data_IF_147379253061
#
_entry.id   IF_147379253061
#
_cell.length_a   1.000
_cell.length_b   1.000
_cell.length_c   1.000
_cell.angle_alpha   90.00
_cell.angle_beta   90.00
_cell.angle_gamma   90.00
#
_symmetry.space_group_name_H-M   'P 1'
#
loop_
_entity.id
_entity.type
_entity.pdbx_description
1 polymer ?
#
# COMPACT_ATOMS: atom_id res chain seq x y z
N UNK A 1 -14.93 9.36 12.21
CA UNK A 1 -13.74 10.02 12.05
C UNK A 1 -12.87 10.13 10.48
N UNK A 2 -12.23 11.47 10.38
CA UNK A 2 -10.99 11.50 9.33
C UNK A 2 -9.46 11.22 9.65
N UNK A 3 -9.30 10.67 8.77
CA UNK A 3 -7.75 10.08 8.54
C UNK A 3 -7.25 10.62 7.47
N UNK A 4 -6.26 11.64 7.65
CA UNK A 4 -5.59 12.47 6.57
C UNK A 4 -4.12 11.68 6.61
N UNK A 5 -3.38 11.35 5.30
CA UNK A 5 -2.44 10.72 4.82
C UNK A 5 -1.85 11.55 3.94
N UNK A 6 -0.36 11.81 4.33
CA UNK A 6 0.47 11.93 2.98
C UNK A 6 1.68 11.40 3.38
N UNK A 7 2.23 10.59 2.10
CA UNK A 7 3.56 9.62 2.02
C UNK A 7 3.93 9.66 0.58
N UNK A 8 5.33 9.94 0.74
CA UNK A 8 6.37 9.78 0.13
C UNK A 8 7.13 8.84 -0.26
N UNK A 9 7.35 8.05 -1.48
CA UNK A 9 7.53 6.44 -1.40
C UNK A 9 8.80 7.37 -2.43
N UNK A 10 10.26 7.72 -2.33
CA UNK A 10 11.75 7.29 -2.99
C UNK A 10 12.21 6.44 -3.89
N UNK A 11 12.14 6.30 -5.02
CA UNK A 11 12.50 5.17 -6.08
C UNK A 11 13.90 5.40 -6.56
N UNK A 12 14.83 4.94 -6.75
CA UNK A 12 15.98 5.10 -6.91
C UNK A 12 16.12 3.97 -8.54
N UNK A 13 14.80 4.67 -9.16
CA UNK A 13 14.85 4.38 -10.72
C UNK A 13 14.11 5.64 -11.49
N UNK A 14 13.62 5.14 -13.12
CA UNK A 14 13.05 6.34 -13.75
C UNK A 14 11.53 6.52 -13.26
N UNK A 15 11.09 7.53 -13.61
CA UNK A 15 9.91 7.98 -13.16
C UNK A 15 8.79 7.33 -14.14
N UNK A 16 9.33 6.92 -15.57
CA UNK A 16 8.48 6.40 -16.41
C UNK A 16 8.13 5.19 -15.67
N UNK A 17 9.12 3.88 -15.18
CA UNK A 17 8.75 2.88 -14.52
C UNK A 17 7.50 3.46 -13.33
N UNK A 18 7.40 4.08 -12.62
CA UNK A 18 6.73 4.38 -11.81
C UNK A 18 5.55 4.89 -11.78
N UNK A 19 5.51 5.54 -13.14
CA UNK A 19 4.37 6.04 -13.64
C UNK A 19 3.32 5.37 -14.86
N UNK A 20 4.40 3.81 -15.01
CA UNK A 20 3.40 3.02 -15.37
C UNK A 20 2.87 2.04 -14.75
N UNK A 21 3.79 1.65 -13.71
CA UNK A 21 2.85 1.17 -12.67
C UNK A 21 2.02 1.31 -12.00
N UNK A 22 2.39 2.82 -11.49
CA UNK A 22 0.53 3.70 -10.52
C UNK A 22 -0.60 3.44 -11.49
N UNK A 23 -0.39 3.08 -13.11
CA UNK A 23 -1.51 3.18 -13.79
C UNK A 23 -1.77 1.94 -13.58
N UNK A 24 -1.27 0.86 -13.26
CA UNK A 24 -1.77 -1.06 -13.24
C UNK A 24 -2.46 -0.66 -11.86
N UNK A 25 -3.97 -0.40 -11.78
CA UNK A 25 -4.54 -0.58 -10.14
C UNK A 25 -4.43 -2.02 -9.82
N UNK A 26 -4.51 -2.92 -10.56
CA UNK A 26 -4.33 -4.35 -9.90
C UNK A 26 -3.08 -4.66 -9.08
N UNK A 27 -1.95 -4.25 -10.04
CA UNK A 27 -0.09 -4.28 -9.04
C UNK A 27 -0.48 -3.37 -8.22
N UNK A 28 -0.63 -2.24 -8.41
CA UNK A 28 -0.69 -1.34 -6.93
C UNK A 28 -1.32 -1.68 -5.57
N UNK A 29 -2.72 -2.34 -6.13
CA UNK A 29 -3.63 -2.92 -5.26
C UNK A 29 -2.75 -4.40 -4.28
N UNK A 30 -2.17 -5.16 -5.31
CA UNK A 30 -1.21 -5.92 -4.39
C UNK A 30 0.10 -6.20 -3.68
N UNK A 31 0.05 -4.48 -3.79
CA UNK A 31 1.53 -4.07 -2.90
C UNK A 31 0.65 -4.17 -1.81
N UNK A 32 -0.83 -3.78 -1.01
CA UNK A 32 -1.02 -3.57 -0.37
C UNK A 32 -1.46 -4.75 0.60
N UNK A 33 -1.18 -4.51 1.75
CA UNK A 33 -0.93 -5.96 2.38
C UNK A 33 -2.40 -6.74 2.78
N UNK A 34 -3.11 -7.74 2.54
CA UNK A 34 -4.23 -8.27 2.28
C UNK A 34 -5.29 -7.86 1.48
N UNK A 35 -4.71 -6.36 0.61
CA UNK A 35 -5.63 -5.88 -0.56
C UNK A 35 -6.04 -7.16 -1.79
N UNK A 36 -7.18 -7.29 -2.57
CA UNK A 36 -6.96 -8.02 -3.94
C UNK A 36 -8.13 -7.32 -4.36
N UNK A 37 -7.61 -7.10 -5.71
CA UNK A 37 -8.67 -6.67 -6.94
C UNK A 37 -9.29 -8.36 -7.57
N UNK A 38 -10.73 -8.25 -6.88
CA UNK A 38 -11.46 -9.32 -7.53
C UNK A 38 -11.78 -9.71 -8.34
N UNK A 39 -12.62 -8.22 -9.08
CA UNK A 39 -12.89 -7.73 -10.46
C UNK A 39 -12.85 -6.18 -10.82
N UNK A 40 -12.06 -6.37 -11.98
CA UNK A 40 -12.33 -5.22 -12.78
C UNK A 40 -13.31 -5.30 -13.75
N UNK A 41 -14.45 -4.21 -13.39
CA UNK A 41 -15.78 -4.14 -14.19
C UNK A 41 -15.57 -3.03 -15.72
N UNK A 42 -14.72 -2.11 -15.48
CA UNK A 42 -14.10 -1.57 -16.72
C UNK A 42 -12.79 -1.23 -16.16
N UNK A 43 -12.18 0.25 -17.41
CA UNK A 43 -11.10 0.31 -17.27
C UNK A 43 -10.89 1.63 -15.77
N UNK A 44 -12.11 2.02 -15.36
CA UNK A 44 -11.66 2.95 -14.33
C UNK A 44 -12.37 2.85 -13.09
N UNK A 45 -13.18 1.38 -13.02
CA UNK A 45 -13.95 0.59 -12.07
C UNK A 45 -13.72 -0.64 -11.67
N UNK A 46 -12.98 -0.67 -10.08
CA UNK A 46 -12.63 -2.22 -9.86
C UNK A 46 -13.47 -2.44 -8.46
N UNK A 47 -13.40 -3.57 -8.26
CA UNK A 47 -13.86 -4.45 -7.09
C UNK A 47 -12.51 -5.03 -6.25
N UNK A 48 -12.55 -4.70 -4.91
CA UNK A 48 -11.85 -5.87 -4.16
C UNK A 48 -12.63 -6.18 -2.79
N UNK A 49 -11.22 -6.73 -1.71
CA UNK A 49 -11.45 -6.82 -0.92
C UNK A 49 -10.32 -6.48 -0.12
N UNK A 50 -10.34 -6.21 1.05
CA UNK A 50 -8.97 -6.26 1.88
C UNK A 50 -9.12 -6.58 3.34
N UNK A 51 -8.59 -7.34 3.74
CA UNK A 51 -8.10 -8.05 5.29
C UNK A 51 -7.07 -7.19 5.93
N UNK A 52 -8.23 -6.04 7.23
CA UNK A 52 -6.51 -5.81 7.73
C UNK A 52 -6.62 -5.76 9.50
N UNK A 53 -5.77 -6.54 9.87
CA UNK A 53 -5.62 -6.86 11.77
C UNK A 53 -5.89 -5.85 12.29
N UNK A 54 -6.24 -5.31 13.22
CA UNK A 54 -6.58 -4.56 13.91
C UNK A 54 -6.06 -4.58 15.68
N UNK A 55 -5.23 -4.21 16.01
CA UNK A 55 -4.99 -5.37 17.36
C UNK A 55 -5.10 -6.73 17.44
N UNK A 56 -5.95 -7.19 18.31
CA UNK A 56 -6.32 -9.05 18.38
C UNK A 56 -7.71 -9.00 17.28
N UNK A 57 -8.07 -8.01 16.41
CA UNK A 57 -9.08 -8.31 15.44
C UNK A 57 -8.43 -8.22 14.33
N UNK A 58 -9.49 -9.24 13.07
CA UNK A 58 -9.36 -9.39 11.97
C UNK A 58 -10.37 -8.33 11.52
N UNK A 59 -10.17 -7.74 10.30
CA UNK A 59 -11.74 -7.58 9.96
C UNK A 59 -11.37 -7.35 8.49
N UNK A 60 -12.46 -8.01 7.61
CA UNK A 60 -12.55 -7.82 5.92
C UNK A 60 -13.55 -6.66 5.66
N UNK A 61 -12.96 -6.22 4.14
CA UNK A 61 -13.46 -5.22 3.43
C UNK A 61 -13.90 -5.16 2.44
N UNK A 62 -15.25 -5.07 1.98
CA UNK A 62 -15.44 -5.37 0.37
C UNK A 62 -15.69 -4.22 -0.04
N UNK A 63 -14.97 -3.59 -1.35
CA UNK A 63 -14.96 -2.16 -1.54
C UNK A 63 -14.87 -2.25 -3.07
N UNK A 64 -15.18 -0.83 -3.69
CA UNK A 64 -15.04 -0.28 -5.13
C UNK A 64 -13.73 0.63 -4.93
N UNK A 65 -12.98 0.76 -6.19
CA UNK A 65 -12.08 1.84 -6.37
C UNK A 65 -12.41 2.54 -7.78
N UNK A 66 -12.89 3.99 -7.50
CA UNK A 66 -12.89 4.49 -9.22
C UNK A 66 -11.71 5.72 -9.43
N UNK A 67 -11.09 4.99 -10.69
CA UNK A 67 -10.26 6.58 -11.20
C UNK A 67 -10.93 7.31 -11.63
N UNK A 68 -10.84 8.60 -11.18
CA UNK A 68 -11.54 9.86 -11.34
C UNK A 68 -11.25 10.49 -12.44
N UNK A 69 -9.47 10.58 -12.39
CA UNK A 69 -8.75 10.98 -13.50
C UNK A 69 -7.65 10.25 -13.75
N UNK A 70 -7.24 11.00 -14.82
CA UNK A 70 -5.74 10.21 -14.99
C UNK A 70 -4.94 11.76 -15.67
N UNK A 71 -3.65 12.34 -15.30
CA UNK A 71 -3.44 13.35 -15.91
C UNK A 71 -1.68 13.00 -16.76
N UNK A 72 -1.78 12.65 -17.56
CA UNK A 72 -0.18 11.94 -17.96
C UNK A 72 0.53 13.13 -18.11
N UNK A 73 0.43 14.46 -18.11
CA UNK A 73 0.94 15.28 -18.17
C UNK A 73 1.87 15.98 -17.39
N UNK A 74 1.33 15.72 -15.80
CA UNK A 74 1.41 15.73 -14.64
C UNK A 74 1.96 14.57 -13.70
N UNK A 75 1.59 13.12 -14.72
CA UNK A 75 1.88 12.20 -13.81
C UNK A 75 0.81 11.87 -12.77
N UNK A 76 0.06 12.39 -12.38
CA UNK A 76 -1.31 12.49 -11.39
C UNK A 76 -2.11 11.53 -11.73
N UNK A 77 -3.17 10.81 -10.92
CA UNK A 77 -4.03 10.39 -11.12
C UNK A 77 -4.79 10.67 -9.26
N UNK A 78 -6.43 10.42 -9.72
CA UNK A 78 -7.04 10.64 -8.68
C UNK A 78 -8.01 9.68 -8.31
N UNK A 79 -8.51 8.99 -7.22
CA UNK A 79 -9.45 7.82 -7.52
C UNK A 79 -10.39 7.94 -5.98
N UNK A 80 -11.27 7.67 -5.64
CA UNK A 80 -12.45 7.17 -4.94
C UNK A 80 -12.35 5.77 -4.29
N UNK A 81 -11.96 5.21 -3.36
CA UNK A 81 -12.07 4.19 -2.61
C UNK A 81 -13.66 4.32 -1.64
N UNK A 82 -13.99 3.15 -2.17
CA UNK A 82 -15.69 2.86 -0.62
C UNK A 82 -15.63 0.80 -0.05
N UNK A 83 -15.45 1.24 0.98
CA UNK A 83 -15.91 0.13 1.41
C UNK A 83 -16.31 -0.30 2.86
N UNK A 84 -17.14 -1.43 3.16
CA UNK A 84 -17.88 -1.70 4.12
C UNK A 84 -17.25 -3.18 4.73
N UNK A 85 -17.55 -3.44 6.27
CA UNK A 85 -16.78 -4.39 6.55
C UNK A 85 -17.68 -5.05 6.79
N UNK A 86 -17.33 -6.17 5.64
CA UNK A 86 -18.05 -7.85 5.99
C UNK A 86 -19.37 -8.03 6.99
N UNK A 87 -19.48 -7.66 8.22
CA UNK A 87 -20.51 -7.60 9.23
C UNK A 87 -21.27 -6.42 8.89
N UNK A 88 -20.98 -5.05 8.32
CA UNK A 88 -22.22 -4.18 7.59
C UNK A 88 -21.48 -3.39 9.13
N UNK A 89 -20.70 -3.44 9.88
CA UNK A 89 -20.58 -2.56 11.29
C UNK A 89 -19.89 -1.56 11.09
N UNK A 90 -18.51 -1.54 10.19
CA UNK A 90 -17.96 -0.16 10.03
C UNK A 90 -18.05 -0.12 8.35
N UNK A 91 -18.02 1.48 7.92
CA UNK A 91 -17.41 1.28 6.20
C UNK A 91 -16.50 2.76 6.63
N UNK A 92 -15.84 2.68 5.11
CA UNK A 92 -14.68 3.89 4.71
C UNK A 92 -14.62 4.30 3.80
N UNK A 93 -14.75 5.52 3.21
CA UNK A 93 -14.09 6.36 2.34
C UNK A 93 -13.30 6.56 2.16
N UNK A 94 -12.12 7.11 0.91
CA UNK A 94 -10.86 7.31 0.92
C UNK A 94 -11.17 8.21 -0.61
N UNK A 95 -10.57 9.29 -0.50
CA UNK A 95 -10.52 10.36 -1.96
C UNK A 95 -8.43 10.29 -1.68
N UNK A 96 -7.86 10.02 -3.01
CA UNK A 96 -6.55 10.05 -2.98
C UNK A 96 -5.96 10.52 -4.17
N UNK A 97 -5.19 11.43 -4.29
CA UNK A 97 -4.11 11.96 -5.03
C UNK A 97 -3.27 11.10 -4.90
N UNK A 98 -2.83 10.87 -6.48
CA UNK A 98 -1.23 9.90 -5.87
C UNK A 98 -0.04 10.30 -7.18
N UNK A 99 0.70 11.31 -7.25
CA UNK A 99 1.26 11.60 -8.93
C UNK A 99 2.86 10.67 -8.79
N UNK A 100 3.77 10.81 -9.65
CA UNK A 100 5.00 10.60 -9.58
C UNK A 100 6.02 12.43 -10.51
N UNK A 101 6.92 12.30 -9.34
CA UNK A 101 7.72 13.54 -9.79
C UNK A 101 9.49 12.78 -9.62
N UNK A 102 9.72 13.54 -10.43
CA UNK A 102 11.43 13.40 -11.00
C UNK A 102 12.00 14.10 -9.43
N UNK A 103 12.96 13.54 -9.17
CA UNK A 103 13.98 14.49 -8.39
C UNK A 103 15.12 14.50 -8.49
N UNK A 104 16.14 13.63 -9.30
CA UNK A 104 17.33 13.60 -9.85
C UNK A 104 17.18 12.93 -11.17
N UNK A 105 18.32 12.98 -12.20
CA UNK A 105 18.62 12.06 -13.32
C UNK A 105 18.50 10.47 -12.56
N UNK A 106 17.31 10.11 -13.07
CA UNK A 106 17.40 8.03 -12.84
C UNK A 106 16.68 8.32 -11.53
N UNK A 107 16.20 9.02 -11.03
CA UNK A 107 15.82 8.67 -9.77
C UNK A 107 14.22 9.76 -9.41
N UNK A 108 12.93 9.52 -8.82
CA UNK A 108 12.02 9.79 -8.58
C UNK A 108 11.36 9.55 -7.12
N UNK A 109 10.09 10.11 -6.98
CA UNK A 109 9.32 9.37 -5.76
C UNK A 109 7.60 9.57 -6.14
N UNK A 110 7.19 8.55 -5.63
CA UNK A 110 5.66 9.24 -5.69
C UNK A 110 4.92 9.18 -4.46
N UNK A 111 3.99 9.98 -4.43
CA UNK A 111 3.44 11.07 -2.90
C UNK A 111 1.92 10.92 -3.22
N UNK A 112 1.20 10.07 -2.15
CA UNK A 112 0.24 9.72 -2.15
C UNK A 112 -0.78 10.66 -1.15
N UNK A 113 -1.27 11.30 -1.61
CA UNK A 113 -2.21 12.14 -0.14
C UNK A 113 -3.57 11.58 -0.19
N UNK A 114 -4.17 11.51 1.02
CA UNK A 114 -5.56 10.59 1.01
C UNK A 114 -6.69 11.56 2.14
N UNK A 115 -7.45 11.47 2.11
CA UNK A 115 -8.69 11.74 3.32
C UNK A 115 -9.36 10.62 3.27
N UNK A 116 -9.38 9.61 3.99
CA UNK A 116 -10.13 8.52 4.77
C UNK A 116 -10.93 9.04 5.89
N UNK A 117 -12.22 8.55 5.24
CA UNK A 117 -13.73 8.79 6.57
C UNK A 117 -13.99 7.53 6.87
N UNK A 118 -13.84 7.24 7.94
CA UNK A 118 -14.26 6.19 8.39
C UNK A 118 -15.51 6.10 9.50
N UNK A 119 -16.54 5.61 9.15
CA UNK A 119 -17.74 5.53 10.38
C UNK A 119 -18.04 4.48 10.97
N UNK A 120 -19.36 3.90 11.87
CA UNK A 120 -19.14 2.80 12.47
C UNK A 120 -18.09 2.19 13.61
N UNK A 121 -18.11 0.81 13.86
CA UNK A 121 -17.97 0.84 15.22
C UNK A 121 -15.58 0.80 15.12
N UNK A 122 -15.28 0.57 13.52
CA UNK A 122 -13.85 1.10 13.43
C UNK A 122 -13.64 2.58 14.20
N UNK A 123 -14.18 3.59 14.10
CA UNK A 123 -14.45 4.78 13.98
C UNK A 123 -13.95 5.31 15.43
N UNK A 124 -14.54 3.95 16.78
CA UNK A 124 -14.62 4.11 18.09
C UNK A 124 -13.06 3.58 18.76
N UNK A 125 -12.49 3.25 17.78
CA UNK A 125 -11.21 2.81 18.05
C UNK A 125 -9.95 3.79 18.18
N UNK A 126 -10.87 5.17 18.02
CA UNK A 126 -9.81 6.88 17.72
C UNK A 126 -8.43 6.58 17.15
N UNK A 127 -8.44 7.82 16.84
CA UNK A 127 -7.27 7.95 16.00
C UNK A 127 -5.62 7.89 16.04
N UNK A 128 -5.23 7.38 17.35
CA UNK A 128 -4.00 6.83 17.39
C UNK A 128 -3.92 5.59 17.06
N UNK A 129 -4.98 4.67 17.48
CA UNK A 129 -4.41 3.38 16.83
C UNK A 129 -5.08 3.54 15.06
N UNK A 130 -5.41 3.84 14.95
CA UNK A 130 -5.88 4.13 13.15
C UNK A 130 -4.51 4.85 12.74
N UNK A 131 -4.34 5.57 13.24
CA UNK A 131 -2.94 6.48 13.10
C UNK A 131 -1.73 5.10 12.84
N UNK A 132 -1.57 4.50 13.43
CA UNK A 132 -0.54 3.47 13.71
C UNK A 132 -0.45 2.40 13.06
N UNK A 133 -2.08 1.74 12.66
CA UNK A 133 -2.81 1.28 11.65
C UNK A 133 -2.25 1.50 10.14
N UNK A 134 -2.86 2.56 9.77
CA UNK A 134 -2.15 3.72 8.57
C UNK A 134 -0.87 3.08 8.33
N UNK A 135 -0.20 3.84 9.35
CA UNK A 135 1.42 4.08 9.26
C UNK A 135 2.33 2.74 9.12
N UNK A 136 1.59 1.75 9.65
CA UNK A 136 2.14 -0.05 9.32
C UNK A 136 2.12 -0.53 7.82
N UNK A 137 0.60 -0.19 7.75
CA UNK A 137 -0.39 -0.81 5.70
C UNK A 137 0.62 0.05 5.03
N UNK A 138 0.98 1.55 5.03
CA UNK A 138 1.39 2.00 4.07
C UNK A 138 3.19 1.66 4.14
N UNK A 139 3.78 2.09 5.45
CA UNK A 139 5.54 1.31 5.10
C UNK A 139 4.96 -0.17 4.73
N UNK A 140 4.34 -0.83 4.83
CA UNK A 140 4.42 -1.93 3.81
C UNK A 140 4.73 -2.12 2.68
N UNK A 141 3.57 -1.44 1.92
CA UNK A 141 2.66 -1.02 0.81
C UNK A 141 4.22 -0.08 0.35
N UNK A 142 4.90 1.07 1.00
CA UNK A 142 5.77 1.97 0.36
C UNK A 142 7.22 0.36 -0.37
N UNK A 143 7.18 -0.22 0.78
CA UNK A 143 8.65 -1.45 0.47
C UNK A 143 7.84 -1.53 -0.80
N UNK A 144 6.70 -2.66 -0.76
CA UNK A 144 6.05 -3.32 -2.05
C UNK A 144 6.11 -2.90 -3.47
N UNK A 145 5.82 -1.83 -3.27
CA UNK A 145 5.78 -0.80 -4.37
C UNK A 145 7.19 -0.38 -4.65
N UNK A 146 7.92 0.74 -4.30
CA UNK A 146 9.44 0.32 -4.66
C UNK A 146 10.01 -0.97 -5.51
N UNK A 147 9.81 -1.89 -4.61
CA UNK A 147 10.29 -2.98 -5.00
C UNK A 147 9.89 -3.46 -6.26
N UNK A 148 8.45 -3.41 -6.92
CA UNK A 148 7.79 -3.52 -8.10
C UNK A 148 8.70 -3.23 -9.17
N UNK A 149 8.42 -1.55 -8.66
CA UNK A 149 9.01 -0.40 -9.60
C UNK A 149 10.33 -0.68 -9.94
N UNK A 150 11.24 -0.96 -9.33
CA UNK A 150 12.71 -1.56 -9.38
C UNK A 150 12.97 -2.55 -10.29
N UNK A 151 12.17 -3.74 -9.80
CA UNK A 151 11.91 -5.08 -10.55
C UNK A 151 11.78 -4.76 -12.33
N UNK A 152 11.08 -3.55 -12.72
CA UNK A 152 10.84 -3.20 -14.14
C UNK A 152 12.20 -2.27 -14.77
N UNK A 153 13.50 -2.51 -14.09
CA UNK A 153 14.61 -1.93 -14.37
C UNK A 153 15.42 -2.91 -15.04
N UNK A 154 16.99 -2.65 -15.05
CA UNK A 154 17.68 -3.72 -16.07
C UNK A 154 18.78 -3.41 -14.87
N UNK A 155 19.10 -5.39 -15.02
CA UNK A 155 20.49 -5.27 -13.89
C UNK A 155 20.33 -6.08 -12.74
N UNK A 156 21.45 -5.70 -11.64
CA UNK A 156 21.59 -6.66 -10.43
C UNK A 156 20.39 -5.99 -9.13
N UNK A 157 20.10 -5.00 -9.41
CA UNK A 157 19.52 -4.30 -8.60
C UNK A 157 17.87 -4.09 -9.32
N UNK A 158 17.44 -4.12 -10.22
CA UNK A 158 16.19 -5.03 -10.67
C UNK A 158 16.19 -6.40 -10.34
N UNK A 159 16.72 -7.31 -10.33
CA UNK A 159 17.20 -8.88 -9.84
C UNK A 159 17.02 -8.47 -8.72
N UNK A 160 17.35 -8.35 -7.54
CA UNK A 160 17.69 -7.77 -6.41
C UNK A 160 15.90 -7.75 -5.58
N UNK A 161 15.45 -7.02 -6.43
CA UNK A 161 14.05 -6.14 -6.30
C UNK A 161 13.15 -7.31 -6.48
N UNK A 162 13.14 -7.72 -7.89
CA UNK A 162 11.96 -8.99 -8.54
C UNK A 162 12.34 -9.80 -7.39
N UNK A 163 13.51 -10.58 -6.28
CA UNK A 163 13.82 -11.56 -5.73
C UNK A 163 13.07 -11.48 -4.38
N UNK A 164 13.02 -9.68 -3.49
CA UNK A 164 11.78 -9.36 -2.70
C UNK A 164 10.71 -9.79 -3.17
N UNK A 165 10.53 -9.17 -4.46
CA UNK A 165 8.55 -8.62 -4.63
C UNK A 165 7.94 -10.56 -4.61
N UNK A 166 8.69 -11.12 -5.00
CA UNK A 166 8.52 -12.76 -4.82
C UNK A 166 8.33 -13.36 -3.22
N UNK A 167 9.19 -13.10 -2.71
CA UNK A 167 8.90 -13.04 -1.08
C UNK A 167 7.71 -12.30 -0.06
N UNK A 168 7.07 -11.29 -1.16
CA UNK A 168 6.21 -10.54 -0.19
C UNK A 168 5.10 -11.07 0.67
N UNK A 169 4.72 -10.67 1.85
CA UNK A 169 3.60 -11.92 2.41
C UNK A 169 2.82 -11.38 1.63
N UNK A 170 1.23 -12.00 1.69
CA UNK A 170 0.16 -12.27 1.37
C UNK A 170 -0.52 -11.72 1.99
N UNK A 171 -0.36 -11.22 3.77
CA UNK A 171 -1.18 -10.63 4.26
C UNK A 171 -0.12 -10.54 5.40
N UNK A 172 -1.13 -9.56 6.22
CA UNK A 172 -0.23 -8.83 7.53
C UNK A 172 -0.26 -9.61 8.69
N UNK A 173 0.68 -10.51 8.84
CA UNK A 173 0.97 -11.29 9.87
C UNK A 173 2.02 -10.83 10.66
N UNK A 174 1.13 -10.28 11.87
CA UNK A 174 1.76 -9.55 12.86
C UNK A 174 2.53 -10.38 13.80
N UNK A 175 2.22 -11.61 13.81
CA UNK A 175 3.20 -13.02 14.31
C UNK A 175 4.32 -12.94 13.64
N UNK A 176 4.53 -13.04 12.19
CA UNK A 176 5.55 -13.26 11.28
C UNK A 176 6.93 -12.24 11.42
N UNK A 177 6.52 -10.83 11.82
CA UNK A 177 7.01 -9.55 11.84
C UNK A 177 7.83 -9.66 13.73
N UNK A 178 6.66 -10.25 14.65
CA UNK A 178 7.53 -10.09 15.80
C UNK A 178 8.57 -11.41 15.92
N UNK A 179 8.49 -12.48 15.37
CA UNK A 179 9.15 -13.58 15.22
C UNK A 179 10.44 -13.17 14.65
N UNK A 180 10.09 -12.44 13.45
CA UNK A 180 11.54 -11.82 12.63
C UNK A 180 12.36 -10.78 13.61
N UNK A 181 11.90 -10.11 14.65
CA UNK A 181 12.39 -9.40 15.32
C UNK A 181 13.08 -10.09 16.20
N UNK A 182 12.43 -10.84 16.94
CA UNK A 182 12.87 -11.88 17.80
C UNK A 182 14.30 -12.69 17.48
N UNK A 183 14.08 -13.35 15.97
CA UNK A 183 15.29 -14.36 15.64
C UNK A 183 16.65 -13.28 15.42
N UNK A 184 16.09 -12.21 14.81
CA UNK A 184 17.23 -11.24 14.80
C UNK A 184 17.91 -10.66 16.25
N UNK A 185 17.07 -10.38 17.10
CA UNK A 185 17.39 -10.16 18.32
C UNK A 185 18.37 -11.31 19.00
N UNK A 186 17.80 -12.99 18.93
CA UNK A 186 18.57 -13.78 19.42
C UNK A 186 20.08 -13.96 18.61
N UNK A 187 19.84 -13.92 17.30
CA UNK A 187 21.04 -13.80 16.05
C UNK A 187 21.95 -12.81 16.50
N UNK A 188 21.64 -11.87 17.35
CA UNK A 188 22.87 -10.57 17.56
C UNK A 188 23.20 -10.76 19.01
N UNK A 189 22.66 -11.85 19.79
CA UNK A 189 23.21 -12.16 21.18
C UNK A 189 24.36 -13.07 21.21
N UNK A 190 23.70 -14.09 20.16
CA UNK A 190 24.69 -15.72 20.14
C UNK A 190 25.52 -15.72 18.96
N UNK A 191 25.88 -14.78 18.20
CA UNK A 191 26.70 -14.53 16.98
C UNK A 191 28.03 -13.77 17.47
N UNK A 192 28.38 -13.70 18.19
CA UNK A 192 30.08 -13.41 18.90
C UNK A 192 30.75 -14.35 19.97
N UNK A 193 31.29 -15.05 19.03
CA UNK A 193 32.20 -16.08 19.27
C UNK A 193 33.52 -16.41 18.25
#
# INVERSE_FOLDING_TARGET
MKVEIDKVFPIDGPSSNAWTFLQDISKVASCMPGAEITERVDDSNFVGKVKVKVGPATMAFNGKIVVQNIDADKREMTMQGKGQDTKGSSSATMDLTAYVRETEPGKCEVVGAAVITVTGKMASLGGRMMNSVADQILNQFGVNFVNNVMAMGEGAAAEEAAAKTAEQPKELNGLAFVWGLIVSFFKGLFGSK
#
